data_IF_470445494946
#
_entry.id   IF_470445494946
#
_cell.length_a   1.000
_cell.length_b   1.000
_cell.length_c   1.000
_cell.angle_alpha   90.00
_cell.angle_beta   90.00
_cell.angle_gamma   90.00
#
_symmetry.space_group_name_H-M   'P 1'
#
loop_
_entity.id
_entity.type
_entity.pdbx_description
1 polymer ?
#
# COMPACT_ATOMS: atom_id res chain seq x y z
N UNK A 1 -8.56 -8.22 9.05
CA UNK A 1 -7.08 -7.95 8.17
C UNK A 1 -7.43 -9.62 7.98
N UNK A 2 -6.54 -9.82 6.41
CA UNK A 2 -6.23 -10.91 5.84
C UNK A 2 -4.95 -11.99 6.20
N UNK A 3 -5.15 -12.83 6.51
CA UNK A 3 -4.14 -14.02 7.09
C UNK A 3 -2.92 -13.35 5.94
N UNK A 4 -1.64 -13.92 6.77
CA UNK A 4 -0.52 -14.21 6.26
C UNK A 4 -0.73 -15.49 5.61
N UNK A 5 -0.04 -15.57 4.46
CA UNK A 5 -0.05 -16.93 3.50
C UNK A 5 -1.03 -16.96 2.90
N UNK A 6 -2.02 -16.24 3.22
CA UNK A 6 -3.27 -16.09 2.28
C UNK A 6 -2.95 -15.65 0.69
N UNK A 7 -3.72 -15.68 0.07
CA UNK A 7 -3.76 -15.25 -1.79
C UNK A 7 -4.81 -13.72 -1.56
N UNK A 8 -3.89 -12.69 -1.97
CA UNK A 8 -4.50 -11.75 -1.81
C UNK A 8 -6.03 -11.24 -3.38
N UNK A 9 -6.90 -11.27 -2.79
CA UNK A 9 -7.92 -10.43 -3.65
C UNK A 9 -7.63 -9.84 -4.89
N UNK A 10 -7.66 -10.09 -6.31
CA UNK A 10 -7.86 -9.20 -7.04
C UNK A 10 -8.92 -8.11 -7.30
N UNK A 11 -8.35 -6.80 -7.78
CA UNK A 11 -8.88 -5.82 -7.60
C UNK A 11 -8.76 -5.03 -8.88
N UNK A 12 -9.45 -3.65 -9.33
CA UNK A 12 -8.98 -2.91 -10.01
C UNK A 12 -9.67 -1.73 -9.41
N UNK A 13 -9.11 -0.45 -8.95
CA UNK A 13 -9.62 0.70 -8.80
C UNK A 13 -8.90 1.65 -9.61
N UNK A 14 -9.30 3.01 -9.88
CA UNK A 14 -9.43 4.14 -10.12
C UNK A 14 -8.01 4.24 -9.39
N UNK A 15 -6.78 5.40 -9.90
CA UNK A 15 -6.57 6.03 -9.32
C UNK A 15 -6.30 7.41 -9.28
N UNK A 16 -5.40 8.22 -9.19
CA UNK A 16 -5.27 9.93 -8.86
C UNK A 16 -5.45 10.00 -10.09
N UNK A 17 -5.43 9.45 -11.52
CA UNK A 17 -5.14 10.46 -12.61
C UNK A 17 -6.73 9.48 -13.47
N UNK A 18 -7.75 8.77 -12.52
CA UNK A 18 -8.88 8.36 -13.12
C UNK A 18 -8.39 7.16 -14.19
N UNK A 19 -7.06 6.75 -14.22
CA UNK A 19 -7.03 5.56 -14.99
C UNK A 19 -6.88 4.60 -14.08
N UNK A 20 -8.02 3.62 -14.33
CA UNK A 20 -7.81 2.16 -13.88
C UNK A 20 -6.62 1.20 -13.60
N UNK A 21 -6.35 0.68 -12.33
CA UNK A 21 -5.58 -0.06 -11.90
C UNK A 21 -5.51 -1.20 -11.34
N UNK A 22 -5.17 -2.72 -11.66
CA UNK A 22 -5.49 -3.69 -11.18
C UNK A 22 -4.23 -4.08 -10.33
N UNK A 23 -4.33 -4.78 -9.27
CA UNK A 23 -3.64 -5.12 -8.38
C UNK A 23 -2.49 -6.06 -9.33
N UNK A 24 -2.91 -7.22 -9.92
CA UNK A 24 -1.94 -7.44 -11.19
C UNK A 24 -1.28 -6.83 -12.10
N UNK A 25 -1.65 -5.37 -12.29
CA UNK A 25 -0.44 -4.73 -13.06
C UNK A 25 0.58 -4.19 -11.98
N UNK A 26 0.23 -4.01 -10.79
CA UNK A 26 0.59 -3.40 -9.32
C UNK A 26 1.98 -4.28 -9.27
N UNK A 27 1.86 -5.90 -9.14
CA UNK A 27 2.46 -6.62 -8.91
C UNK A 27 3.29 -7.22 -10.82
N UNK A 28 3.51 -6.43 -11.70
CA UNK A 28 4.49 -7.34 -12.90
C UNK A 28 5.23 -6.72 -12.80
N UNK A 29 5.99 -5.77 -11.83
CA UNK A 29 7.69 -5.85 -11.28
C UNK A 29 7.97 -6.32 -10.09
N UNK A 30 7.48 -6.67 -9.80
CA UNK A 30 7.66 -6.95 -7.99
C UNK A 30 7.10 -7.23 -7.15
N UNK A 31 7.20 -7.32 -5.91
CA UNK A 31 6.60 -7.13 -4.68
C UNK A 31 5.49 -5.95 -4.68
N UNK A 32 3.99 -6.03 -4.38
CA UNK A 32 4.16 -4.65 -3.80
C UNK A 32 3.51 -4.05 -1.80
N UNK A 33 3.82 -3.19 -1.88
CA UNK A 33 3.40 -2.78 -0.38
C UNK A 33 1.78 -2.37 -0.85
N UNK A 34 0.87 -2.55 -0.13
CA UNK A 34 -0.44 -2.00 -0.08
C UNK A 34 -0.97 -1.39 1.19
N UNK A 35 -1.35 -0.38 1.09
CA UNK A 35 -1.49 0.03 2.50
C UNK A 35 -2.92 0.87 2.31
N UNK A 36 -4.00 0.91 3.39
CA UNK A 36 -5.27 1.34 3.70
C UNK A 36 -5.34 2.40 4.77
N UNK A 37 -5.53 3.53 4.06
CA UNK A 37 -5.57 4.74 5.16
C UNK A 37 -7.15 5.10 5.26
N UNK A 38 -7.64 5.84 6.31
CA UNK A 38 -8.82 6.45 6.28
C UNK A 38 -9.38 7.43 5.29
N UNK A 39 -8.46 8.33 5.22
CA UNK A 39 -8.64 9.85 4.41
C UNK A 39 -7.31 10.46 4.02
N UNK A 40 -7.61 11.39 3.20
CA UNK A 40 -6.32 12.34 2.88
C UNK A 40 -6.86 13.66 3.09
N UNK A 41 -5.43 14.68 3.82
CA UNK A 41 -5.67 15.52 4.25
C UNK A 41 -5.42 15.50 6.03
N UNK A 42 -5.88 14.27 6.43
CA UNK A 42 -5.65 13.94 7.60
C UNK A 42 -4.29 13.71 8.24
N UNK A 43 -3.92 14.13 9.90
CA UNK A 43 -2.50 14.32 10.34
C UNK A 43 -2.03 13.01 10.20
N UNK A 44 -2.16 12.30 11.07
CA UNK A 44 -2.15 10.62 10.30
C UNK A 44 -1.19 10.06 9.17
N UNK A 45 -2.54 10.58 8.04
CA UNK A 45 -2.59 10.06 6.88
C UNK A 45 -1.52 10.96 6.10
N UNK A 46 -1.21 11.82 6.30
CA UNK A 46 -0.61 12.61 5.85
C UNK A 46 1.21 12.25 6.55
N UNK A 47 1.35 12.28 7.53
CA UNK A 47 2.44 11.56 7.83
C UNK A 47 3.01 10.32 7.49
N UNK A 48 2.07 9.41 7.22
CA UNK A 48 2.29 8.28 6.53
C UNK A 48 2.60 8.20 5.20
N UNK A 49 2.41 9.14 4.37
CA UNK A 49 2.36 9.00 3.08
C UNK A 49 3.51 9.92 2.71
N UNK A 50 3.97 11.21 3.69
CA UNK A 50 5.64 11.51 3.43
C UNK A 50 6.12 10.31 3.76
N UNK A 51 6.32 9.94 4.75
CA UNK A 51 7.39 8.85 5.25
C UNK A 51 7.59 8.04 4.10
N UNK A 52 6.56 7.27 3.70
CA UNK A 52 6.46 6.68 2.82
C UNK A 52 7.27 7.47 1.63
N UNK A 53 6.95 8.62 0.83
CA UNK A 53 7.24 9.26 -0.32
C UNK A 53 8.51 9.35 0.25
N UNK A 54 9.20 9.45 1.16
CA UNK A 54 10.72 9.63 1.55
C UNK A 54 11.48 8.53 1.65
N UNK A 55 10.76 7.05 1.39
CA UNK A 55 11.34 6.10 1.22
C UNK A 55 11.31 5.64 -0.19
N UNK A 56 10.93 6.08 -1.26
CA UNK A 56 10.29 5.63 -2.39
C UNK A 56 11.37 5.20 -3.00
N UNK A 57 12.45 5.89 -2.71
CA UNK A 57 14.05 5.35 -3.91
C UNK A 57 14.20 3.88 -3.35
N UNK A 58 14.30 3.92 -2.04
CA UNK A 58 14.75 2.94 -1.44
C UNK A 58 13.89 1.72 -1.60
N UNK A 59 12.63 2.03 -1.55
CA UNK A 59 11.52 0.76 -1.78
C UNK A 59 11.77 0.26 -3.83
N UNK A 60 11.73 1.54 -4.21
CA UNK A 60 12.12 1.01 -5.59
C UNK A 60 13.46 0.38 -5.72
N UNK A 61 14.56 0.70 -5.88
CA UNK A 61 15.75 -0.25 -5.58
C UNK A 61 15.87 -1.52 -4.77
N UNK A 62 15.03 -2.07 -3.90
CA UNK A 62 14.53 -2.83 -3.56
C UNK A 62 14.07 -3.94 -4.62
N UNK A 63 13.46 -3.18 -5.20
CA UNK A 63 12.30 -3.56 -6.59
C UNK A 63 10.90 -4.27 -6.14
N UNK A 64 10.90 -3.20 -5.33
CA UNK A 64 9.05 -3.26 -4.49
C UNK A 64 8.58 -1.82 -5.28
N UNK A 65 6.83 -1.91 -5.39
CA UNK A 65 6.12 -1.11 -5.52
C UNK A 65 5.64 -0.66 -4.58
N UNK A 66 5.11 0.51 -4.28
CA UNK A 66 3.90 1.14 -3.57
C UNK A 66 2.48 1.41 -3.90
N UNK A 67 0.89 1.14 -3.02
CA UNK A 67 0.21 2.02 -3.33
C UNK A 67 -0.61 2.01 -2.15
N UNK A 68 -1.20 3.36 -2.28
CA UNK A 68 -2.25 3.49 -0.61
C UNK A 68 -3.85 3.23 -1.31
N UNK A 69 -4.87 2.78 -0.71
CA UNK A 69 -6.22 2.62 -1.07
C UNK A 69 -6.68 3.46 0.04
N UNK A 70 -7.76 4.10 -0.18
CA UNK A 70 -8.45 5.51 0.68
C UNK A 70 -10.30 5.01 0.02
N UNK A 71 -11.24 5.58 0.87
CA UNK A 71 -12.58 5.25 0.36
C UNK A 71 -12.76 7.15 -0.56
N UNK A 72 -11.65 7.66 -0.36
CA UNK A 72 -11.73 9.33 -1.20
C UNK A 72 -11.76 9.26 -2.69
N UNK A 73 -12.06 10.08 -3.53
CA UNK A 73 -12.35 10.31 -4.88
C UNK A 73 -10.76 10.69 -5.56
N UNK A 74 -10.59 10.09 -6.89
CA UNK A 74 -9.28 10.53 -7.84
C UNK A 74 -9.05 11.91 -7.64
N UNK A 75 -9.92 13.26 -7.53
CA UNK A 75 -9.88 14.57 -7.10
C UNK A 75 -9.39 14.51 -6.08
N UNK A 76 -9.53 14.71 -4.52
CA UNK A 76 -8.99 14.13 -3.43
C UNK A 76 -7.64 13.52 -3.96
N UNK A 77 -7.52 12.35 -4.09
CA UNK A 77 -5.95 11.66 -4.01
C UNK A 77 -5.42 12.32 -5.04
N UNK A 78 -5.65 12.72 -5.73
CA UNK A 78 -4.75 14.23 -6.89
C UNK A 78 -4.24 15.61 -6.50
N UNK A 79 -5.10 15.93 -5.54
CA UNK A 79 -4.97 17.34 -4.79
C UNK A 79 -3.55 16.60 -3.29
N UNK A 80 -4.05 15.35 -2.80
CA UNK A 80 -2.96 15.43 -1.66
C UNK A 80 -1.47 14.77 -2.50
N UNK A 81 -1.47 14.24 -3.52
CA UNK A 81 -0.49 13.99 -4.44
C UNK A 81 0.11 14.89 -4.63
N UNK A 82 -0.09 15.62 -4.98
CA UNK A 82 0.26 16.99 -5.24
C UNK A 82 0.92 18.18 -4.34
N UNK A 83 -0.32 18.12 -3.37
CA UNK A 83 0.24 18.84 -2.19
C UNK A 83 1.99 18.29 -1.49
N UNK A 84 1.84 17.39 -1.76
CA UNK A 84 2.55 16.51 -0.47
C UNK A 84 4.04 15.46 -1.74
N UNK A 85 3.70 15.85 -3.01
CA UNK A 85 4.40 15.79 -3.56
C UNK A 85 4.78 14.07 -3.79
N UNK A 86 4.14 13.12 -3.42
CA UNK A 86 3.71 11.87 -3.35
C UNK A 86 4.65 11.05 -4.93
N UNK A 87 4.92 10.23 -4.93
CA UNK A 87 5.59 9.64 -6.27
C UNK A 87 4.52 8.04 -6.60
N UNK A 88 4.03 7.71 -5.53
CA UNK A 88 3.04 6.09 -5.63
C UNK A 88 1.96 6.73 -5.93
N UNK A 89 1.13 5.83 -6.30
CA UNK A 89 0.12 4.83 -6.86
C UNK A 89 -0.94 5.65 -5.75
N UNK A 90 -1.94 6.37 -5.72
CA UNK A 90 -3.11 6.11 -4.94
C UNK A 90 -4.56 5.84 -5.63
N UNK A 91 -5.52 4.87 -4.61
CA UNK A 91 -6.53 4.22 -5.87
C UNK A 91 -8.05 4.98 -4.65
N UNK A 92 -8.44 4.34 -5.52
CA UNK A 92 -10.20 5.06 -4.64
C UNK A 92 -11.09 4.04 -5.10
N UNK A 93 -11.20 3.11 -3.60
CA UNK A 93 -12.40 2.59 -3.41
C UNK A 93 -13.45 3.34 -2.41
N UNK A 94 -14.04 4.00 -3.48
CA UNK A 94 -15.28 5.06 -3.11
C UNK A 94 -16.47 4.34 -2.17
N UNK A 95 -16.72 2.94 -2.80
CA UNK A 95 -17.79 1.84 -2.73
C UNK A 95 -16.86 1.07 -1.12
N UNK A 96 -16.01 1.26 -1.22
CA UNK A 96 -15.13 0.50 0.35
C UNK A 96 -15.47 -0.97 -0.41
N UNK A 97 -16.06 -1.37 -1.40
CA UNK A 97 -15.63 -2.79 -2.09
C UNK A 97 -14.86 -3.41 -1.36
N UNK A 98 -13.10 -3.09 -2.01
CA UNK A 98 -11.57 -3.56 -1.52
C UNK A 98 -11.37 -3.54 -0.03
N UNK A 99 -11.56 -2.66 0.26
CA UNK A 99 -11.14 -2.04 2.03
C UNK A 99 -12.13 -3.52 2.56
N UNK A 100 -13.30 -3.79 2.22
CA UNK A 100 -14.16 -5.00 2.83
C UNK A 100 -13.64 -6.20 2.49
N UNK A 101 -13.04 -6.37 0.86
CA UNK A 101 -12.57 -7.67 0.65
C UNK A 101 -11.21 -8.27 1.62
N UNK A 102 -10.50 -6.79 2.20
CA UNK A 102 -9.10 -6.49 2.54
C UNK A 102 -9.55 -6.89 4.11
N UNK A 103 -10.68 -7.14 4.36
CA UNK A 103 -11.11 -7.44 5.90
C UNK A 103 -10.04 -5.89 6.51
N UNK A 104 -10.24 -4.78 6.15
CA UNK A 104 -9.99 -3.77 6.82
C UNK A 104 -10.94 -2.84 7.06
N UNK A 105 -11.86 -2.82 6.95
CA UNK A 105 -13.40 -1.88 7.65
C UNK A 105 -13.29 -1.53 8.93
N UNK A 106 -13.67 -0.65 9.24
CA UNK A 106 -13.78 -0.50 11.06
C UNK A 106 -14.72 -1.44 11.44
N UNK A 107 -14.89 -0.97 12.89
CA UNK A 107 -15.84 -1.36 13.70
C UNK A 107 -17.41 -1.38 13.05
N UNK A 108 -18.25 -1.63 12.89
CA UNK A 108 -19.33 -1.78 12.69
C UNK A 108 -19.74 -1.24 11.35
N UNK A 109 -18.81 -1.27 10.63
CA UNK A 109 -18.69 -0.94 8.55
C UNK A 109 -18.27 0.46 8.88
N UNK A 110 -17.97 1.20 9.89
CA UNK A 110 -17.44 2.41 9.74
C UNK A 110 -15.83 2.88 10.12
N UNK A 111 -15.56 3.46 9.02
CA UNK A 111 -14.66 3.68 8.58
C UNK A 111 -13.70 3.00 7.87
N UNK A 112 -12.26 3.39 8.24
CA UNK A 112 -11.07 2.34 7.27
C UNK A 112 -9.79 2.26 8.67
N UNK A 113 -9.87 0.96 8.98
CA UNK A 113 -8.55 0.58 9.90
C UNK A 113 -7.44 1.13 8.79
N UNK A 114 -5.99 1.31 9.45
CA UNK A 114 -4.81 1.62 9.28
C UNK A 114 -4.21 -0.02 8.99
N UNK A 115 -3.91 -0.29 7.88
CA UNK A 115 -3.56 -1.76 7.28
C UNK A 115 -2.45 -1.51 6.47
N UNK A 116 -1.32 -2.16 6.60
CA UNK A 116 -0.32 -2.34 5.27
C UNK A 116 0.18 -3.88 5.43
N UNK A 117 0.29 -4.17 4.22
CA UNK A 117 0.15 -5.73 3.48
C UNK A 117 1.61 -5.69 2.75
N UNK A 118 2.58 -6.70 2.49
CA UNK A 118 3.25 -7.23 1.57
C UNK A 118 2.74 -8.21 0.84
N UNK A 119 2.68 -8.10 -0.09
CA UNK A 119 2.12 -9.09 -1.19
C UNK A 119 3.11 -9.11 -2.45
N UNK A 120 3.20 -10.51 -3.12
CA UNK A 120 4.59 -10.78 -4.12
C UNK A 120 3.55 -10.86 -5.08
N UNK A 121 4.78 -11.36 -5.92
CA UNK A 121 3.94 -11.34 -7.46
C UNK A 121 2.81 -12.89 -8.01
N UNK A 122 3.13 -13.49 -7.39
CA UNK A 122 2.13 -14.63 -7.18
C UNK A 122 0.98 -14.49 -6.23
N UNK A 123 0.67 -13.17 -5.76
CA UNK A 123 -0.55 -12.55 -5.40
C UNK A 123 -0.80 -12.98 -3.67
N UNK A 124 0.47 -13.37 -2.90
CA UNK A 124 0.20 -14.13 -1.59
C UNK A 124 0.75 -13.02 -0.59
N UNK A 125 0.02 -12.98 0.34
CA UNK A 125 0.35 -11.95 1.58
C UNK A 125 1.43 -12.50 2.18
N UNK A 126 2.73 -12.36 2.10
CA UNK A 126 3.87 -12.33 2.82
C UNK A 126 3.86 -12.37 4.18
N UNK A 127 3.27 -10.69 4.55
CA UNK A 127 3.51 -9.60 5.50
C UNK A 127 2.36 -8.73 5.41
N UNK A 128 1.79 -8.88 7.03
CA UNK A 128 0.91 -7.64 7.43
C UNK A 128 1.15 -6.86 8.70
N UNK A 129 0.72 -5.37 8.96
CA UNK A 129 0.54 -4.78 10.07
C UNK A 129 -0.75 -4.57 9.74
N UNK A 130 -1.17 -4.56 10.78
CA UNK A 130 -2.31 -3.50 11.60
C UNK A 130 -2.22 -2.40 12.74
N UNK A 131 -2.24 -1.40 12.57
CA UNK A 131 -1.97 -0.08 13.83
C UNK A 131 -2.44 1.21 13.52
N UNK A 132 -3.60 1.38 13.78
CA UNK A 132 -4.23 2.39 13.54
C UNK A 132 -3.89 3.67 14.15
N UNK A 133 -3.19 3.58 15.16
CA UNK A 133 -2.87 4.91 15.74
C UNK A 133 -1.37 5.47 15.92
N UNK A 134 -0.25 3.95 15.73
CA UNK A 134 1.07 3.94 15.61
C UNK A 134 1.75 3.64 14.39
N UNK A 135 1.42 4.79 13.50
CA UNK A 135 1.98 5.19 12.10
C UNK A 135 3.72 4.92 11.70
N UNK A 136 4.26 4.87 12.94
CA UNK A 136 6.10 4.32 13.25
C UNK A 136 6.26 2.74 13.17
N UNK A 137 4.94 2.02 13.20
CA UNK A 137 4.73 0.84 13.09
C UNK A 137 4.82 0.42 11.68
N UNK A 138 3.52 1.41 10.46
CA UNK A 138 4.30 1.09 9.07
C UNK A 138 5.45 1.26 8.52
N UNK A 139 5.54 2.51 8.95
CA UNK A 139 7.39 2.73 8.38
C UNK A 139 8.67 1.30 8.64
N UNK A 140 8.58 1.19 9.94
CA UNK A 140 9.11 -0.11 10.53
C UNK A 140 8.88 -1.49 9.47
N UNK A 141 7.77 -1.86 9.13
CA UNK A 141 7.30 -2.13 8.48
C UNK A 141 7.77 -2.11 7.00
N UNK A 142 7.71 -1.43 6.38
CA UNK A 142 8.14 -0.91 4.84
C UNK A 142 9.63 -0.79 5.00
N UNK A 143 10.15 -0.63 5.89
CA UNK A 143 11.76 -0.52 5.77
C UNK A 143 12.38 -2.21 6.13
N UNK A 144 11.75 -3.10 6.93
CA UNK A 144 11.70 -4.47 7.01
C UNK A 144 11.71 -5.21 5.71
N UNK A 145 10.56 -4.89 4.81
CA UNK A 145 10.63 -5.39 3.47
C UNK A 145 11.19 -4.80 2.64
N UNK A 146 12.01 -3.43 2.46
CA UNK A 146 12.93 -3.03 1.54
C UNK A 146 14.12 -4.21 2.19
N UNK A 147 14.72 -4.07 3.35
CA UNK A 147 15.70 -4.93 4.00
C UNK A 147 15.73 -6.23 3.55
N UNK A 148 14.93 -6.87 3.46
CA UNK A 148 14.52 -8.28 2.80
C UNK A 148 14.92 -8.62 1.53
N UNK A 149 13.94 -8.23 0.87
CA UNK A 149 14.01 -7.69 -0.51
C UNK A 149 15.59 -7.67 -1.18
N UNK A 150 16.50 -6.26 -0.57
CA UNK A 150 17.47 -6.33 -1.20
C UNK A 150 18.43 -7.14 -0.75
N UNK A 151 18.61 -7.97 0.37
CA UNK A 151 19.07 -9.13 0.77
C UNK A 151 19.10 -10.31 -0.03
N UNK A 152 17.29 -10.16 -0.73
CA UNK A 152 17.46 -11.51 -1.51
C UNK A 152 18.18 -11.29 -3.31
N UNK A 153 18.29 -10.00 -3.28
CA UNK A 153 19.30 -9.68 -4.80
C UNK A 153 20.61 -9.91 -4.76
N UNK A 154 21.32 -10.23 -3.50
CA UNK A 154 22.72 -10.44 -3.38
C UNK A 154 23.06 -12.01 -3.17
N UNK A 155 22.20 -13.14 -3.06
CA UNK A 155 22.36 -14.27 -3.41
C UNK A 155 22.00 -14.94 -4.53
N UNK A 156 22.39 -13.88 -5.91
CA UNK A 156 22.40 -15.04 -7.19
C UNK A 156 23.69 -16.00 -7.05
N UNK A 157 23.29 -17.36 -6.99
CA UNK A 157 24.87 -17.92 -7.10
C UNK A 157 25.64 -17.32 -8.76
N UNK A 158 26.65 -17.07 -8.27
CA UNK A 158 27.50 -16.88 -9.61
C UNK A 158 27.91 -18.69 -9.84
N UNK A 159 27.57 -18.87 -10.98
CA UNK A 159 28.43 -20.27 -11.40
C UNK A 159 29.32 -19.74 -12.73
#
# INVERSE_FOLDING_TARGET
>A
MLPMGGRAPEFTLPDQDEQNVSLSTLLRHGSLILYFYPADFTAGCTREACSIRDLTAEIQQAGLDVAGVSPQTPASHRAFRDKHKLQFTLLSDVDKFVIRMYDVQGPLGFGVRRATYLIDQARYIRSAVLADFRISQHEAFIRKAVALSAGGARRAPTT
#
